data_IF_313518180930
#
_entry.id   IF_313518180930
#
_cell.length_a   1.000
_cell.length_b   1.000
_cell.length_c   1.000
_cell.angle_alpha   90.00
_cell.angle_beta   90.00
_cell.angle_gamma   90.00
#
_symmetry.space_group_name_H-M   'P 1'
#
loop_
_entity.id
_entity.type
_entity.pdbx_description
1 polymer ?
#
# COMPACT_ATOMS: atom_id res chain seq x y z
N UNK A 1 -28.32 -18.91 -12.15
CA UNK A 1 -27.46 -20.53 -12.19
C UNK A 1 -26.50 -19.97 -13.82
N UNK A 2 -25.26 -19.79 -13.73
CA UNK A 2 -24.23 -19.80 -14.48
C UNK A 2 -23.92 -20.83 -15.10
N UNK A 3 -23.94 -20.92 -16.79
CA UNK A 3 -24.12 -21.97 -17.83
C UNK A 3 -23.16 -22.89 -17.30
N UNK A 4 -23.12 -24.34 -17.61
CA UNK A 4 -22.17 -25.33 -18.06
C UNK A 4 -20.98 -25.32 -18.32
N UNK A 5 -20.85 -23.89 -19.04
CA UNK A 5 -19.30 -24.17 -19.57
C UNK A 5 -17.97 -23.75 -18.69
N UNK A 6 -17.16 -24.23 -18.87
CA UNK A 6 -16.03 -23.92 -18.10
C UNK A 6 -15.54 -22.99 -18.22
N UNK A 7 -15.52 -21.68 -17.46
CA UNK A 7 -14.98 -20.04 -17.91
C UNK A 7 -13.28 -20.04 -18.18
N UNK A 8 -13.17 -19.34 -18.72
CA UNK A 8 -11.92 -18.53 -19.07
C UNK A 8 -11.45 -17.85 -17.76
N UNK A 9 -10.28 -17.98 -17.32
CA UNK A 9 -9.21 -16.68 -16.54
C UNK A 9 -7.88 -16.36 -16.93
N UNK A 10 -8.17 -15.39 -17.95
CA UNK A 10 -7.01 -14.25 -17.72
C UNK A 10 -5.90 -14.14 -16.44
N UNK A 11 -4.88 -14.56 -16.90
CA UNK A 11 -3.66 -14.39 -15.32
C UNK A 11 -2.93 -13.51 -16.01
N UNK A 12 -2.16 -11.94 -15.79
CA UNK A 12 -1.63 -11.37 -15.91
C UNK A 12 -0.36 -11.52 -14.53
N UNK A 13 0.93 -12.29 -14.88
CA UNK A 13 1.85 -12.12 -14.12
C UNK A 13 3.30 -12.13 -14.48
N UNK A 14 3.46 -12.05 -15.57
CA UNK A 14 4.83 -12.18 -16.42
C UNK A 14 5.45 -13.13 -16.36
N UNK A 15 6.61 -13.09 -15.86
CA UNK A 15 7.99 -14.18 -15.33
C UNK A 15 7.70 -14.70 -14.49
N UNK A 16 6.65 -14.54 -13.28
CA UNK A 16 6.47 -15.06 -11.56
C UNK A 16 5.63 -16.00 -12.22
N UNK A 17 4.86 -16.98 -12.29
CA UNK A 17 3.57 -17.66 -12.30
C UNK A 17 2.85 -17.13 -10.09
N UNK A 18 1.66 -17.21 -10.24
CA UNK A 18 1.05 -16.86 -8.93
C UNK A 18 1.76 -18.87 -8.75
N UNK A 19 1.99 -19.33 -7.04
CA UNK A 19 1.44 -20.40 -6.89
C UNK A 19 0.68 -21.22 -6.69
N UNK A 20 0.60 -22.59 -6.76
CA UNK A 20 -0.44 -23.37 -6.67
C UNK A 20 -1.86 -23.39 -6.82
N UNK A 21 -2.02 -22.77 -8.03
CA UNK A 21 -3.47 -22.74 -8.83
C UNK A 21 -4.53 -24.06 -9.29
N UNK A 22 -3.25 -24.96 -8.53
CA UNK A 22 -4.38 -26.08 -9.13
C UNK A 22 -5.52 -26.86 -9.24
N UNK A 23 -6.26 -25.90 -8.08
CA UNK A 23 -7.68 -25.97 -8.06
C UNK A 23 -8.17 -25.32 -8.82
N UNK A 24 -7.69 -24.14 -9.29
CA UNK A 24 -8.74 -22.98 -10.23
C UNK A 24 -7.94 -23.32 -11.81
N UNK A 25 -7.03 -23.93 -11.79
CA UNK A 25 -6.67 -24.61 -13.35
C UNK A 25 -7.70 -26.55 -13.28
N UNK A 26 -8.25 -26.84 -12.00
CA UNK A 26 -9.15 -27.57 -12.35
C UNK A 26 -10.68 -27.28 -12.88
N UNK A 27 -10.84 -26.03 -12.35
CA UNK A 27 -12.01 -25.45 -12.45
C UNK A 27 -12.44 -24.62 -13.69
N UNK A 28 -11.56 -24.00 -14.49
CA UNK A 28 -11.38 -23.04 -15.53
C UNK A 28 -10.21 -23.48 -16.76
N UNK A 29 -10.55 -22.78 -17.19
CA UNK A 29 -9.38 -22.79 -18.92
C UNK A 29 -8.37 -21.55 -18.08
N UNK A 30 -7.46 -21.67 -17.78
CA UNK A 30 -6.51 -20.65 -17.58
C UNK A 30 -5.33 -20.15 -18.48
N UNK A 31 -5.37 -18.82 -18.90
CA UNK A 31 -4.80 -18.09 -19.78
C UNK A 31 -3.08 -17.33 -19.30
N UNK A 32 -2.33 -18.17 -18.63
CA UNK A 32 -1.32 -17.17 -18.34
C UNK A 32 -0.51 -15.98 -19.13
N UNK A 33 -0.19 -14.95 -18.75
CA UNK A 33 0.37 -14.43 -20.00
C UNK A 33 1.27 -13.24 -18.99
N UNK A 34 2.28 -12.56 -20.18
CA UNK A 34 2.94 -11.23 -19.36
C UNK A 34 1.94 -9.82 -20.34
N UNK A 35 2.41 -8.79 -20.54
CA UNK A 35 1.84 -7.71 -20.82
C UNK A 35 1.66 -7.69 -22.12
N UNK A 36 2.94 -8.31 -22.55
CA UNK A 36 2.47 -8.60 -24.34
C UNK A 36 1.38 -9.04 -25.73
N UNK A 37 0.97 -10.12 -24.21
CA UNK A 37 0.20 -11.10 -24.91
C UNK A 37 -1.38 -11.13 -24.07
N UNK A 38 -1.37 -10.11 -23.01
CA UNK A 38 -2.58 -9.85 -22.14
C UNK A 38 -3.75 -9.32 -23.43
N UNK A 39 -3.99 -8.61 -24.47
CA UNK A 39 -5.17 -9.01 -24.77
C UNK A 39 -5.74 -9.86 -25.53
N UNK A 40 -4.94 -10.90 -26.11
CA UNK A 40 -4.83 -11.77 -26.72
C UNK A 40 -6.03 -12.93 -25.39
N UNK A 41 -4.85 -12.63 -24.06
CA UNK A 41 -5.50 -13.61 -23.28
C UNK A 41 -6.91 -13.19 -22.76
N UNK A 42 -7.11 -12.26 -22.85
CA UNK A 42 -8.33 -10.92 -22.15
C UNK A 42 -9.21 -11.30 -23.45
N UNK A 43 -9.37 -11.82 -24.53
CA UNK A 43 -10.37 -11.83 -25.94
C UNK A 43 -10.94 -13.34 -24.97
N UNK A 44 -12.64 -13.08 -24.92
CA UNK A 44 -13.15 -14.11 -24.23
C UNK A 44 -13.17 -14.67 -23.19
N UNK A 45 -12.66 -13.72 -22.36
CA UNK A 45 -12.21 -14.63 -20.84
C UNK A 45 -13.56 -13.72 -19.75
N UNK A 46 -13.80 -14.49 -19.15
CA UNK A 46 -14.80 -14.49 -18.44
C UNK A 46 -14.29 -13.47 -16.71
N UNK A 47 -13.25 -13.98 -16.21
CA UNK A 47 -12.33 -13.53 -14.89
C UNK A 47 -10.90 -12.79 -15.67
N UNK A 48 -10.33 -12.11 -14.51
CA UNK A 48 -9.30 -11.44 -14.71
C UNK A 48 -8.35 -11.40 -13.97
N UNK A 49 -7.66 -12.05 -13.29
CA UNK A 49 -6.38 -12.37 -12.16
C UNK A 49 -5.15 -11.33 -12.53
N UNK A 50 -5.00 -9.90 -11.76
CA UNK A 50 -4.04 -9.00 -12.32
C UNK A 50 -2.82 -9.67 -10.90
N UNK A 51 -2.11 -10.49 -11.53
CA UNK A 51 -1.18 -11.23 -10.68
C UNK A 51 0.11 -10.18 -10.32
N UNK A 52 0.37 -9.75 -11.42
CA UNK A 52 1.32 -8.74 -11.73
C UNK A 52 0.70 -7.38 -11.23
N UNK A 53 0.90 -6.75 -9.99
CA UNK A 53 -0.12 -5.82 -9.80
C UNK A 53 0.97 -4.37 -9.78
N UNK A 54 1.92 -4.50 -10.47
CA UNK A 54 2.56 -2.79 -10.78
C UNK A 54 2.97 -3.08 -12.24
N UNK A 55 2.05 -3.64 -13.12
CA UNK A 55 2.06 -3.79 -13.95
C UNK A 55 1.20 -2.68 -15.02
N UNK A 56 1.48 -1.93 -15.96
CA UNK A 56 0.24 -0.57 -16.31
C UNK A 56 0.08 -1.23 -17.89
N UNK A 57 -0.03 -2.59 -18.05
CA UNK A 57 -0.51 -2.79 -19.16
C UNK A 57 -1.97 -3.12 -19.46
N UNK A 58 -2.73 -2.81 -18.49
CA UNK A 58 -4.45 -3.49 -18.04
C UNK A 58 -5.04 -2.45 -19.02
N UNK A 59 -4.66 -0.83 -18.83
CA UNK A 59 -5.44 -0.05 -19.55
C UNK A 59 -5.51 -0.13 -21.16
N UNK A 60 -4.15 -0.28 -21.57
CA UNK A 60 -4.05 -1.02 -23.05
C UNK A 60 -4.27 -1.87 -23.92
N UNK A 61 -4.95 -2.75 -22.96
CA UNK A 61 -5.22 -4.58 -23.56
C UNK A 61 -6.79 -4.10 -22.97
N UNK A 62 -7.90 -2.93 -22.71
CA UNK A 62 -9.30 -3.07 -22.04
C UNK A 62 -10.09 -3.34 -23.49
N UNK A 63 -9.51 -3.13 -24.28
CA UNK A 63 -10.35 -3.13 -25.71
C UNK A 63 -11.35 -4.61 -26.26
N UNK A 64 -9.72 -5.30 -25.70
CA UNK A 64 -9.87 -7.20 -25.87
C UNK A 64 -10.82 -7.70 -24.61
N UNK A 65 -11.58 -7.04 -23.73
CA UNK A 65 -12.14 -7.18 -22.69
C UNK A 65 -13.79 -7.59 -22.57
N UNK A 66 -13.92 -8.43 -23.97
CA UNK A 66 -15.08 -8.36 -24.55
C UNK A 66 -16.14 -9.10 -23.75
N UNK A 67 -15.74 -9.58 -22.90
CA UNK A 67 -16.43 -10.78 -21.81
C UNK A 67 -16.03 -11.05 -20.38
N UNK A 68 -15.35 -9.87 -19.83
CA UNK A 68 -14.83 -10.15 -18.96
C UNK A 68 -16.11 -9.42 -17.59
N UNK A 69 -16.43 -10.32 -16.71
CA UNK A 69 -17.27 -9.74 -15.83
C UNK A 69 -16.53 -9.34 -14.10
N UNK A 70 -15.45 -10.17 -13.87
CA UNK A 70 -14.44 -10.10 -12.65
C UNK A 70 -13.41 -9.48 -12.71
N UNK A 71 -12.34 -8.57 -12.34
CA UNK A 71 -11.45 -8.18 -11.88
C UNK A 71 -11.10 -8.54 -11.10
N UNK A 72 -9.95 -9.08 -10.00
CA UNK A 72 -8.77 -9.40 -9.45
C UNK A 72 -7.81 -8.83 -9.58
N UNK A 73 -7.31 -7.98 -8.77
CA UNK A 73 -5.95 -7.32 -8.32
C UNK A 73 -5.16 -8.07 -7.21
N UNK A 74 -4.03 -8.62 -7.08
CA UNK A 74 -3.32 -9.18 -6.29
C UNK A 74 -2.43 -8.16 -5.60
N UNK A 75 -2.96 -6.81 -5.19
CA UNK A 75 -2.59 -5.66 -4.28
C UNK A 75 -3.66 -5.00 -3.54
N UNK A 76 -3.36 -4.11 -2.56
CA UNK A 76 -4.67 -3.77 -1.88
C UNK A 76 -5.05 -2.50 -2.37
N UNK A 77 -3.96 -1.41 -3.20
CA UNK A 77 -4.23 -0.30 -3.77
C UNK A 77 -4.45 -0.67 -5.08
N UNK A 78 -5.64 0.07 -5.77
CA UNK A 78 -6.15 -0.49 -7.00
C UNK A 78 -6.04 0.55 -8.39
N UNK A 79 -4.95 1.85 -7.75
CA UNK A 79 -4.69 2.46 -8.85
C UNK A 79 -3.90 2.33 -10.34
N UNK A 80 -3.09 0.70 -10.07
CA UNK A 80 -2.84 0.07 -11.48
C UNK A 80 -3.75 -0.39 -12.60
N UNK A 81 -5.17 -0.36 -12.00
CA UNK A 81 -6.28 -1.00 -12.93
C UNK A 81 -7.51 0.15 -12.97
N UNK A 82 -7.21 1.26 -12.03
CA UNK A 82 -8.77 2.17 -12.09
C UNK A 82 -8.67 3.25 -12.86
N UNK A 83 -9.09 3.17 -14.10
CA UNK A 83 -9.01 4.01 -15.22
C UNK A 83 -10.26 4.08 -15.85
N UNK A 84 -10.83 4.96 -16.58
CA UNK A 84 -12.27 5.41 -17.09
C UNK A 84 -13.13 3.92 -17.69
N UNK A 85 -12.20 3.22 -18.64
CA UNK A 85 -12.57 2.13 -19.17
C UNK A 85 -13.39 1.35 -18.01
N UNK A 86 -12.68 0.70 -17.13
CA UNK A 86 -12.99 -0.30 -15.91
C UNK A 86 -14.14 0.53 -15.13
N UNK A 87 -13.82 1.73 -14.99
CA UNK A 87 -14.39 2.77 -13.94
C UNK A 87 -16.25 2.70 -14.56
N UNK A 88 -16.90 2.70 -15.69
CA UNK A 88 -17.74 2.96 -16.48
C UNK A 88 -18.03 1.78 -16.96
N UNK A 89 -17.25 0.46 -16.99
CA UNK A 89 -17.74 -0.79 -16.74
C UNK A 89 -18.63 -1.52 -15.98
N UNK A 90 -19.74 -2.83 -15.98
CA UNK A 90 -19.92 -3.67 -15.44
C UNK A 90 -19.44 -4.63 -14.65
N UNK A 91 -17.99 -4.31 -14.73
CA UNK A 91 -17.01 -5.15 -14.28
C UNK A 91 -17.08 -5.50 -12.84
N UNK A 92 -17.03 -6.34 -11.77
CA UNK A 92 -16.83 -6.20 -10.61
C UNK A 92 -14.85 -6.37 -10.51
N UNK A 93 -14.91 -5.56 -9.70
CA UNK A 93 -13.54 -5.08 -9.27
C UNK A 93 -13.33 -5.58 -7.83
N UNK A 94 -12.33 -6.38 -7.68
CA UNK A 94 -11.58 -6.94 -6.07
C UNK A 94 -10.43 -6.90 -5.99
N UNK A 95 -10.17 -6.55 -4.79
CA UNK A 95 -8.10 -6.76 -4.59
C UNK A 95 -8.17 -7.71 -3.44
N UNK A 96 -6.55 -7.69 -3.01
CA UNK A 96 -6.34 -8.22 -1.59
C UNK A 96 -6.35 -7.56 -0.53
N UNK A 97 -7.08 -6.50 -0.01
CA UNK A 97 -7.11 -6.15 1.09
C UNK A 97 -7.29 -7.02 1.92
N UNK A 98 -6.38 -6.70 3.07
CA UNK A 98 -6.02 -7.61 4.26
C UNK A 98 -4.98 -8.17 4.79
N UNK A 99 -4.50 -8.44 3.56
CA UNK A 99 -3.14 -9.33 3.30
C UNK A 99 -1.79 -8.97 4.19
N UNK A 100 -2.05 -7.37 3.44
CA UNK A 100 -0.21 -6.88 3.77
C UNK A 100 -0.69 -5.94 5.24
N UNK A 101 -1.52 -6.23 5.52
CA UNK A 101 -1.96 -5.34 6.91
C UNK A 101 -0.84 -4.94 8.37
N UNK A 102 -0.70 -6.41 8.43
CA UNK A 102 0.20 -7.15 9.95
C UNK A 102 1.79 -6.46 8.96
N UNK A 103 1.70 -6.73 8.16
CA UNK A 103 3.85 -6.66 7.69
C UNK A 103 3.81 -5.53 7.56
N UNK A 104 3.23 -4.74 6.96
CA UNK A 104 3.30 -3.13 7.08
C UNK A 104 3.03 -2.60 8.22
N UNK A 105 2.39 -3.11 8.99
CA UNK A 105 2.71 -2.24 10.82
C UNK A 105 3.64 -2.77 11.26
N UNK A 106 4.24 -4.28 10.84
CA UNK A 106 5.42 -4.48 11.31
C UNK A 106 6.81 -3.46 10.63
N UNK A 107 6.59 -3.89 9.55
CA UNK A 107 7.81 -3.22 9.00
C UNK A 107 7.80 -1.12 9.69
N UNK A 108 6.68 -1.02 9.77
CA UNK A 108 6.53 0.35 9.89
C UNK A 108 6.90 0.59 11.78
N UNK A 109 6.87 0.13 12.74
CA UNK A 109 7.40 -0.34 13.79
C UNK A 109 9.18 -0.47 13.85
N UNK A 110 9.60 -1.20 12.68
CA UNK A 110 10.69 -1.72 12.48
C UNK A 110 11.49 -0.41 12.42
N UNK A 111 11.27 0.43 11.12
CA UNK A 111 11.75 1.28 11.08
C UNK A 111 12.05 2.45 11.89
N UNK A 112 10.93 3.11 12.92
CA UNK A 112 10.72 3.63 13.99
C UNK A 112 11.17 3.43 14.97
N UNK A 113 11.89 1.87 15.33
CA UNK A 113 12.89 1.61 16.11
C UNK A 113 14.18 1.95 15.66
N UNK A 114 14.54 1.61 14.08
CA UNK A 114 15.68 1.74 13.24
C UNK A 114 15.94 2.91 13.79
N UNK A 115 15.59 4.08 13.14
CA UNK A 115 15.71 5.93 13.74
C UNK A 115 16.50 5.74 15.55
N UNK A 116 15.15 5.48 16.00
CA UNK A 116 15.05 5.69 17.77
C UNK A 116 16.73 5.49 18.04
N UNK A 117 16.73 4.01 17.83
CA UNK A 117 17.85 3.53 17.87
C UNK A 117 19.49 3.74 17.62
N UNK A 118 19.06 4.41 16.06
CA UNK A 118 19.92 5.11 15.30
C UNK A 118 20.93 3.39 15.50
N UNK A 119 20.13 2.48 14.52
CA UNK A 119 20.75 0.99 13.74
C UNK A 119 21.51 1.60 12.48
N UNK A 120 21.80 2.52 11.70
CA UNK A 120 22.41 2.77 10.80
C UNK A 120 23.57 2.75 11.71
N UNK A 121 23.99 3.84 12.39
CA UNK A 121 24.97 4.21 12.96
C UNK A 121 25.72 3.06 13.51
N UNK A 122 24.67 2.13 14.15
CA UNK A 122 25.39 0.94 14.80
C UNK A 122 25.87 -0.12 13.30
N UNK A 123 25.63 -0.13 12.56
CA UNK A 123 26.21 -1.02 11.89
C UNK A 123 27.64 0.13 10.96
N UNK A 124 27.67 0.87 10.86
CA UNK A 124 28.59 1.42 10.09
C UNK A 124 29.62 1.90 11.49
N UNK A 125 29.84 2.28 12.67
CA UNK A 125 30.64 1.62 13.48
C UNK A 125 31.10 -0.26 13.17
N UNK A 126 30.36 -0.60 13.49
CA UNK A 126 30.27 -2.39 13.31
C UNK A 126 31.25 -2.56 12.11
N UNK A 127 31.42 -1.82 11.16
CA UNK A 127 31.92 -1.92 9.89
C UNK A 127 33.42 -1.75 9.86
N UNK A 128 33.51 -0.46 10.69
CA UNK A 128 34.38 -0.10 11.11
C UNK A 128 35.47 -0.51 12.61
N UNK A 129 34.56 -1.33 12.95
CA UNK A 129 35.55 -1.84 14.38
C UNK A 129 35.11 -1.08 15.58
N UNK A 130 34.39 0.03 15.52
CA UNK A 130 34.39 1.31 16.34
C UNK A 130 33.86 0.91 17.76
N UNK A 131 34.05 0.89 18.49
CA UNK A 131 33.42 0.81 19.82
C UNK A 131 33.13 2.14 20.53
N UNK A 132 31.76 2.41 20.08
CA UNK A 132 31.20 3.54 20.75
C UNK A 132 29.85 4.07 21.32
N UNK A 133 30.35 4.22 22.42
CA UNK A 133 28.88 4.69 22.90
C UNK A 133 28.29 5.54 22.85
N UNK A 134 26.81 5.63 23.21
CA UNK A 134 25.97 6.93 22.95
C UNK A 134 24.71 6.47 23.15
N UNK A 135 23.85 7.60 23.01
CA UNK A 135 22.56 7.60 23.52
C UNK A 135 21.91 7.21 22.67
N UNK A 136 20.68 7.25 22.85
CA UNK A 136 19.36 6.81 21.74
C UNK A 136 18.37 7.24 22.17
N UNK A 137 17.36 7.11 21.35
CA UNK A 137 15.94 7.75 21.79
C UNK A 137 15.23 6.83 22.54
N UNK A 138 13.82 6.96 23.17
CA UNK A 138 12.33 5.83 23.46
C UNK A 138 11.63 6.26 22.73
N UNK A 139 11.14 5.30 22.29
CA UNK A 139 9.69 5.25 21.31
C UNK A 139 8.20 5.88 22.47
N UNK A 140 8.31 5.47 23.41
CA UNK A 140 7.39 5.56 24.59
C UNK A 140 6.86 6.40 24.86
N UNK A 141 5.82 7.37 24.66
CA UNK A 141 5.44 8.54 25.01
C UNK A 141 5.52 9.57 23.45
N UNK A 142 5.71 8.58 22.07
CA UNK A 142 6.35 10.16 21.36
C UNK A 142 4.92 10.14 20.82
N UNK A 143 5.10 10.96 20.11
CA UNK A 143 3.44 11.10 19.04
C UNK A 143 3.69 10.78 17.58
N UNK A 144 2.48 10.33 17.05
CA UNK A 144 2.59 9.42 15.61
C UNK A 144 1.25 9.86 15.30
N UNK A 145 1.49 10.18 13.95
CA UNK A 145 0.23 11.09 13.51
C UNK A 145 0.31 10.05 11.81
N UNK A 146 -0.61 9.25 11.83
CA UNK A 146 -1.01 8.01 10.80
C UNK A 146 -2.32 8.51 9.77
N UNK A 147 -1.84 8.96 8.24
CA UNK A 147 -2.17 9.65 7.52
C UNK A 147 -2.62 8.50 6.58
N UNK A 148 -4.13 8.14 6.48
CA UNK A 148 -4.88 7.11 6.59
C UNK A 148 -5.33 6.19 6.83
N UNK A 149 -6.59 6.39 7.27
CA UNK A 149 -7.36 5.76 9.09
C UNK A 149 -8.12 4.22 8.22
N UNK A 150 -7.86 3.80 7.06
CA UNK A 150 -7.83 2.01 6.63
C UNK A 150 -7.60 1.33 7.18
N UNK A 151 -7.80 -0.03 7.08
CA UNK A 151 -7.21 -1.35 7.70
C UNK A 151 -5.61 -1.46 7.66
N UNK A 152 -4.82 -0.63 6.95
CA UNK A 152 -3.40 -1.17 7.12
C UNK A 152 -3.28 -0.16 8.25
N UNK A 153 -4.11 1.30 7.88
CA UNK A 153 -3.21 2.44 9.09
C UNK A 153 -4.00 1.95 10.42
N UNK A 154 -5.10 1.19 10.87
CA UNK A 154 -5.46 0.81 11.67
C UNK A 154 -4.58 -0.46 12.40
N UNK A 155 -4.14 -0.85 11.77
CA UNK A 155 -3.35 -2.23 12.14
C UNK A 155 -1.63 -1.32 12.36
N UNK A 156 -1.42 -0.46 11.92
CA UNK A 156 -0.31 0.59 12.17
C UNK A 156 -0.25 1.23 13.60
N UNK A 157 -1.47 1.85 13.77
CA UNK A 157 -2.10 2.53 14.96
C UNK A 157 -1.95 1.39 16.53
N UNK A 158 -2.53 0.35 15.94
CA UNK A 158 -2.71 -0.83 17.04
C UNK A 158 -0.60 -1.58 17.53
N UNK A 159 -0.30 -1.44 16.64
CA UNK A 159 1.19 -2.04 16.85
C UNK A 159 1.50 -0.61 17.41
N UNK A 160 1.99 0.55 17.05
CA UNK A 160 2.43 1.40 17.97
C UNK A 160 2.38 2.19 19.04
N UNK A 161 0.75 1.70 18.98
CA UNK A 161 -0.03 2.02 20.38
C UNK A 161 0.34 1.15 21.50
N UNK A 162 0.42 -0.93 21.26
CA UNK A 162 1.22 -1.54 21.98
C UNK A 162 2.65 -1.48 22.20
N UNK A 163 3.11 -0.63 21.31
CA UNK A 163 4.96 -0.69 21.96
C UNK A 163 4.92 0.98 22.74
N UNK A 164 3.82 1.76 23.38
CA UNK A 164 3.48 2.88 23.91
C UNK A 164 3.78 3.90 23.42
N UNK A 165 3.51 4.18 22.21
CA UNK A 165 3.41 5.22 21.09
C UNK A 165 1.85 6.12 21.61
N UNK A 166 1.50 7.81 21.45
CA UNK A 166 0.65 7.78 21.31
C UNK A 166 -0.14 8.70 19.81
N UNK A 167 -1.18 8.06 19.59
CA UNK A 167 -1.34 7.50 17.99
C UNK A 167 -2.72 8.55 17.59
N UNK A 168 -2.78 9.39 16.42
CA UNK A 168 -3.91 9.50 16.33
C UNK A 168 -3.83 9.78 14.49
N UNK A 169 -4.94 9.86 14.03
CA UNK A 169 -5.16 9.50 12.25
C UNK A 169 -5.54 10.40 11.83
N UNK A 170 -5.58 10.70 10.51
CA UNK A 170 -5.70 11.79 9.53
C UNK A 170 -6.55 10.82 8.56
N UNK A 171 -7.85 11.23 8.23
CA UNK A 171 -8.53 11.08 7.37
C UNK A 171 -9.81 11.71 6.88
N UNK A 172 -10.64 11.15 6.05
CA UNK A 172 -11.64 11.72 5.37
C UNK A 172 -13.12 12.05 6.79
N UNK A 173 -13.17 10.96 7.35
CA UNK A 173 -14.01 11.05 8.54
C UNK A 173 -13.50 11.13 9.62
N UNK A 174 -13.55 12.57 9.90
CA UNK A 174 -12.88 13.03 10.97
C UNK A 174 -13.90 12.76 12.82
N UNK A 175 -13.53 11.85 14.08
CA UNK A 175 -14.13 11.16 14.74
C UNK A 175 -13.19 11.24 15.56
N UNK A 176 -13.93 11.55 17.17
CA UNK A 176 -12.92 11.26 18.53
C UNK A 176 -13.46 9.86 18.84
N UNK A 177 -12.47 9.41 19.76
CA UNK A 177 -12.18 8.11 20.62
C UNK A 177 -12.82 6.59 19.72
N UNK A 178 -11.94 6.97 18.62
CA UNK A 178 -11.68 5.87 17.63
C UNK A 178 -11.17 4.83 18.42
N UNK A 179 -11.35 3.66 18.28
CA UNK A 179 -10.70 2.25 18.96
C UNK A 179 -9.20 2.21 19.04
N UNK A 180 -8.79 2.62 17.56
CA UNK A 180 -7.37 2.41 16.91
C UNK A 180 -6.66 3.75 17.21
N UNK A 181 -7.08 4.70 16.88
CA UNK A 181 -6.77 6.02 16.63
C UNK A 181 -6.57 7.12 18.01
N UNK A 182 -7.66 6.71 19.23
CA UNK A 182 -8.13 7.43 19.67
C UNK A 182 -8.96 8.75 18.96
N UNK A 183 -8.07 9.70 18.26
CA UNK A 183 -8.67 10.83 17.37
C UNK A 183 -7.97 10.61 16.58
N UNK A 184 -8.98 11.06 15.25
CA UNK A 184 -8.94 10.93 13.88
C UNK A 184 -9.12 12.78 13.63
N UNK A 185 -8.60 13.38 12.57
CA UNK A 185 -9.04 14.46 12.18
C UNK A 185 -9.33 14.40 10.77
N UNK A 186 -9.64 15.18 10.85
CA UNK A 186 -10.08 16.28 8.87
C UNK A 186 -9.09 16.20 8.02
N UNK A 187 -8.76 15.43 6.35
CA UNK A 187 -7.79 15.74 6.10
C UNK A 187 -7.11 16.70 5.30
N UNK A 188 -8.13 17.75 5.32
CA UNK A 188 -8.54 19.06 5.45
C UNK A 188 -7.38 19.96 6.10
N UNK A 189 -7.23 19.03 7.47
CA UNK A 189 -6.92 19.66 8.82
C UNK A 189 -5.24 19.23 8.89
N UNK A 190 -4.67 18.30 8.14
CA UNK A 190 -3.70 17.71 8.72
C UNK A 190 -2.63 18.98 8.70
N UNK A 191 -2.27 19.88 8.02
CA UNK A 191 -0.96 21.20 8.54
C UNK A 191 -1.05 20.96 10.09
N UNK A 192 -2.32 21.79 10.36
CA UNK A 192 -3.04 21.77 11.71
C UNK A 192 -2.08 21.16 12.77
N UNK A 193 -2.00 19.59 12.85
CA UNK A 193 -1.79 18.44 12.96
C UNK A 193 0.10 18.41 13.04
N UNK A 194 0.09 18.59 11.85
CA UNK A 194 1.29 18.02 11.50
C UNK A 194 2.61 18.48 12.82
N UNK A 195 2.85 19.78 13.50
CA UNK A 195 3.36 20.11 14.10
C UNK A 195 3.73 19.37 15.44
N UNK A 196 2.65 18.68 15.80
CA UNK A 196 2.09 17.80 17.13
C UNK A 196 3.33 16.46 17.20
N UNK A 197 3.68 16.01 15.88
CA UNK A 197 3.78 14.53 15.61
C UNK A 197 5.37 14.53 15.55
N UNK A 198 5.76 13.72 16.55
CA UNK A 198 7.10 13.37 16.09
C UNK A 198 7.97 12.03 15.11
N UNK A 199 6.45 11.47 15.02
CA UNK A 199 6.90 10.87 13.33
C UNK A 199 5.13 10.65 12.47
N UNK A 200 5.41 10.89 11.59
CA UNK A 200 4.36 10.83 10.49
C UNK A 200 4.67 9.75 9.58
N UNK A 201 3.27 9.44 9.49
CA UNK A 201 3.29 8.39 8.48
C UNK A 201 2.23 8.12 7.75
N UNK A 202 2.47 7.81 6.31
CA UNK A 202 1.35 7.93 4.95
C UNK A 202 1.42 6.95 4.92
N UNK A 203 0.19 6.54 4.73
CA UNK A 203 -0.39 5.14 4.28
C UNK A 203 -1.59 5.36 3.40
N UNK A 204 -2.32 6.83 2.71
CA UNK A 204 -3.45 7.24 2.32
C UNK A 204 -3.33 6.46 1.15
N UNK A 205 -4.56 6.26 0.42
CA UNK A 205 -4.51 5.68 -0.96
C UNK A 205 -4.32 6.91 -1.94
N UNK A 206 -3.92 6.77 -3.27
CA UNK A 206 -4.03 8.03 -4.18
C UNK A 206 -5.05 8.23 -4.69
N UNK A 207 -5.34 8.96 -4.53
CA UNK A 207 -6.59 9.66 -5.28
C UNK A 207 -5.83 11.23 -5.81
N UNK A 208 -6.92 11.81 -6.20
CA UNK A 208 -6.67 13.56 -7.00
C UNK A 208 -6.39 14.57 -5.39
N UNK A 209 -7.30 14.12 -4.67
CA UNK A 209 -6.91 14.88 -2.94
C UNK A 209 -5.89 14.21 -2.22
N UNK A 210 -5.10 13.38 -2.54
CA UNK A 210 -3.70 13.24 -1.73
C UNK A 210 -2.59 12.90 -2.99
N UNK A 211 -2.90 13.13 -3.96
CA UNK A 211 -1.97 13.03 -4.99
C UNK A 211 -0.86 14.54 -4.52
N UNK A 212 0.23 14.26 -4.17
CA UNK A 212 0.98 15.84 -3.70
C UNK A 212 0.45 16.30 -2.13
N UNK A 213 -0.25 15.63 -1.44
CA UNK A 213 -0.39 16.39 -0.18
C UNK A 213 0.86 16.01 0.60
N UNK A 214 1.39 16.33 0.81
CA UNK A 214 3.02 16.21 1.77
C UNK A 214 3.82 17.11 0.43
N UNK A 215 3.83 18.45 0.39
CA UNK A 215 4.62 19.16 -0.71
C UNK A 215 5.32 20.20 0.47
N UNK A 216 6.03 21.15 0.34
CA UNK A 216 6.80 22.09 0.55
C UNK A 216 6.14 22.92 2.28
N UNK A 217 5.13 22.91 2.37
CA UNK A 217 4.13 23.02 3.20
C UNK A 217 3.72 22.80 4.43
N UNK A 218 3.84 21.29 4.14
CA UNK A 218 3.42 20.31 5.07
C UNK A 218 4.68 19.48 5.37
N UNK A 219 6.15 19.59 4.61
CA UNK A 219 7.18 19.59 5.76
C UNK A 219 7.85 20.43 6.36
N UNK A 220 6.92 22.10 6.03
CA UNK A 220 7.75 23.07 6.68
C UNK A 220 6.62 23.19 8.14
N UNK A 221 5.53 22.57 8.13
CA UNK A 221 4.79 22.92 9.16
C UNK A 221 4.87 21.20 9.94
N UNK A 222 5.87 20.51 9.66
CA UNK A 222 5.98 19.39 10.78
C UNK A 222 7.04 19.82 11.78
N UNK A 223 6.36 18.79 13.15
CA UNK A 223 7.80 19.51 14.23
C UNK A 223 9.24 19.27 13.79
N UNK A 224 10.33 19.58 13.87
CA UNK A 224 11.45 20.26 13.69
C UNK A 224 12.02 18.77 14.59
N UNK A 225 12.86 18.15 13.55
CA UNK A 225 13.31 17.12 13.86
C UNK A 225 12.61 15.86 13.66
N UNK A 226 11.32 15.93 13.79
CA UNK A 226 10.39 15.23 13.49
C UNK A 226 10.78 13.76 12.40
N UNK A 227 10.40 12.71 11.97
CA UNK A 227 10.63 11.63 11.13
C UNK A 227 9.34 11.35 10.26
N UNK A 228 9.58 11.30 8.51
CA UNK A 228 8.68 10.91 8.08
C UNK A 228 8.60 9.68 7.41
N UNK A 229 7.83 8.85 7.74
CA UNK A 229 7.56 7.42 6.24
C UNK A 229 6.66 7.22 6.05
N UNK A 230 6.83 6.83 4.79
CA UNK A 230 5.66 6.35 3.05
C UNK A 230 5.96 5.04 3.27
N UNK A 231 4.20 4.75 3.75
CA UNK A 231 4.22 2.99 3.17
C UNK A 231 2.74 3.19 2.22
N UNK A 232 2.32 4.30 1.94
CA UNK A 232 1.10 4.49 0.90
C UNK A 232 1.38 3.99 -0.44
N UNK A 233 1.80 5.57 -0.96
CA UNK A 233 2.25 5.91 -2.54
C UNK A 233 3.19 7.03 -2.70
N UNK A 234 4.07 7.00 -3.66
CA UNK A 234 5.40 7.53 -4.19
C UNK A 234 4.32 9.14 -4.25
N UNK A 235 3.47 8.98 -4.93
CA UNK A 235 2.94 10.56 -5.23
C UNK A 235 2.11 11.61 -4.09
N UNK A 236 1.73 10.61 -3.09
CA UNK A 236 1.92 11.54 -1.84
C UNK A 236 2.49 12.42 -1.60
N UNK A 237 4.25 12.70 -2.10
CA UNK A 237 4.80 13.35 -1.76
C UNK A 237 5.51 14.11 -2.70
N UNK A 238 5.49 15.55 -2.85
CA UNK A 238 6.28 16.28 -3.34
C UNK A 238 7.74 16.16 -3.49
N UNK A 239 8.41 14.90 -4.26
CA UNK A 239 10.31 15.02 -3.97
C UNK A 239 11.44 15.23 -3.40
N UNK A 240 11.16 16.25 -4.60
CA UNK A 240 11.98 17.83 -4.36
C UNK A 240 11.88 18.13 -3.04
N UNK A 241 10.53 18.51 -2.26
CA UNK A 241 10.05 19.53 -0.63
C UNK A 241 10.62 18.37 -0.21
N UNK A 242 10.35 17.29 -0.15
CA UNK A 242 11.26 16.40 1.39
C UNK A 242 12.38 16.16 1.02
N UNK A 243 13.71 16.24 -0.28
CA UNK A 243 14.31 16.12 -0.40
C UNK A 243 15.19 17.56 0.32
N UNK A 244 14.25 18.92 -0.21
CA UNK A 244 14.36 20.00 0.96
C UNK A 244 14.71 19.94 2.23
N UNK A 245 13.72 19.53 2.62
CA UNK A 245 13.47 19.88 4.27
C UNK A 245 14.63 18.13 4.84
N UNK A 246 14.89 17.02 4.20
CA UNK A 246 15.96 16.32 4.55
C UNK A 246 17.22 16.95 4.93
N UNK A 247 17.30 17.61 3.57
CA UNK A 247 18.66 18.35 3.36
C UNK A 247 19.52 19.75 4.61
N UNK A 248 18.22 20.59 4.55
CA UNK A 248 18.23 21.51 5.70
C UNK A 248 17.80 21.17 7.42
N UNK A 249 17.69 19.93 7.29
CA UNK A 249 17.52 19.38 8.93
C UNK A 249 16.26 19.82 9.65
N UNK A 250 15.34 20.43 8.72
CA UNK A 250 14.07 20.46 9.14
C UNK A 250 13.34 18.92 9.88
N UNK A 251 13.28 18.51 8.88
CA UNK A 251 13.55 16.52 9.31
C UNK A 251 14.33 15.93 9.79
N UNK A 252 14.25 15.45 10.39
CA UNK A 252 15.56 14.57 11.07
C UNK A 252 16.01 13.45 10.17
N UNK A 253 15.23 12.66 9.64
CA UNK A 253 14.98 11.53 8.74
C UNK A 253 13.75 11.46 7.94
N UNK A 254 13.45 9.96 6.91
CA UNK A 254 12.59 9.49 6.80
C UNK A 254 13.05 8.26 5.82
N UNK A 255 11.90 7.23 6.17
CA UNK A 255 11.70 5.96 5.64
C UNK A 255 10.62 5.62 4.19
N UNK A 256 11.06 5.66 2.93
CA UNK A 256 10.58 5.62 2.48
C UNK A 256 10.59 4.32 1.25
N UNK A 257 9.33 3.39 1.42
CA UNK A 257 9.45 2.39 0.86
C UNK A 257 8.50 2.54 -0.66
N UNK A 258 7.62 3.17 -0.89
CA UNK A 258 7.11 3.74 -2.62
C UNK A 258 7.77 5.02 -2.84
N UNK A 259 7.79 5.40 -3.95
CA UNK A 259 8.23 6.40 -4.88
C UNK A 259 7.52 7.05 -6.06
N UNK A 260 7.49 8.23 -6.49
CA UNK A 260 6.59 8.65 -7.80
C UNK A 260 7.46 8.05 -8.91
N UNK A 261 8.43 7.59 -9.09
CA UNK A 261 8.86 6.50 -10.29
C UNK A 261 9.34 5.20 -9.49
N UNK A 262 9.08 4.41 -9.92
CA UNK A 262 9.43 2.88 -9.33
C UNK A 262 9.85 2.00 -10.69
N UNK A 263 11.43 1.28 -10.75
CA UNK A 263 12.21 1.82 -9.89
C UNK A 263 12.82 3.22 -9.54
N UNK A 264 13.10 3.33 -8.03
CA UNK A 264 13.82 4.58 -8.03
C UNK A 264 15.15 4.69 -8.86
N UNK A 265 14.63 5.64 -9.70
CA UNK A 265 16.32 6.26 -10.25
C UNK A 265 17.69 5.89 -10.08
N UNK A 266 18.44 5.93 -10.38
CA UNK A 266 20.03 5.83 -10.14
C UNK A 266 20.67 6.79 -9.70
N UNK A 267 20.23 7.98 -10.57
CA UNK A 267 20.74 9.36 -10.19
C UNK A 267 20.22 10.01 -8.96
N UNK A 268 18.99 9.32 -8.40
CA UNK A 268 18.49 10.08 -7.19
C UNK A 268 18.99 10.57 -6.16
N UNK A 269 18.97 11.41 -5.62
CA UNK A 269 19.61 12.38 -4.14
C UNK A 269 19.44 11.48 -2.91
N UNK A 270 18.27 10.62 -3.22
CA UNK A 270 17.91 9.75 -1.83
C UNK A 270 18.62 8.26 -1.45
N UNK A 271 19.55 7.79 -2.44
CA UNK A 271 20.35 6.84 -2.28
C UNK A 271 21.60 6.80 -1.23
N UNK A 272 22.30 8.65 -1.51
CA UNK A 272 23.49 8.71 -1.15
C UNK A 272 22.98 9.70 0.76
N UNK A 273 21.61 9.75 0.81
CA UNK A 273 21.68 10.78 2.51
C UNK A 273 21.38 9.56 3.65
N UNK A 274 22.28 9.83 3.95
CA UNK A 274 22.21 9.44 5.41
C UNK A 274 20.93 9.16 6.70
N UNK A 275 19.99 9.73 6.03
CA UNK A 275 18.87 9.85 6.95
C UNK A 275 17.86 9.80 6.34
N UNK A 276 17.97 9.03 4.85
CA UNK A 276 17.06 8.27 4.45
C UNK A 276 17.07 7.01 4.30
N UNK A 277 16.21 6.34 4.73
CA UNK A 277 15.75 4.79 4.78
C UNK A 277 15.09 4.39 3.56
N UNK A 278 15.45 3.48 2.13
CA UNK A 278 15.06 3.23 1.22
C UNK A 278 14.59 1.53 1.72
N UNK A 279 13.40 1.03 1.19
CA UNK A 279 13.05 -0.25 0.26
C UNK A 279 12.11 -0.22 -0.92
N UNK A 280 12.48 -1.20 -1.55
CA UNK A 280 11.97 -0.99 -3.04
C UNK A 280 10.49 -1.93 -3.07
N UNK A 281 9.82 -1.00 -2.28
CA UNK A 281 7.76 -1.32 -2.48
C UNK A 281 8.17 -2.78 -1.80
N UNK A 282 8.09 -2.75 -0.90
CA UNK A 282 8.14 -4.49 0.02
C UNK A 282 7.63 -4.16 1.72
N UNK A 283 7.15 -3.31 2.09
CA UNK A 283 6.86 -3.58 3.33
C UNK A 283 5.99 -3.95 3.93
N UNK A 284 5.13 -4.23 2.90
CA UNK A 284 3.97 -5.92 2.88
C UNK A 284 4.43 -7.08 2.46
N UNK A 285 5.44 -7.34 2.03
CA UNK A 285 6.16 -9.02 2.12
C UNK A 285 6.44 -9.19 3.07
N UNK A 286 6.18 -10.68 3.28
CA UNK A 286 6.35 -11.82 4.30
C UNK A 286 6.58 -13.13 3.44
N UNK A 287 7.14 -13.72 4.09
CA UNK A 287 7.63 -15.51 3.64
C UNK A 287 6.12 -16.02 3.61
N UNK A 288 5.93 -16.37 2.24
CA UNK A 288 4.70 -16.95 2.05
C UNK A 288 3.15 -15.86 1.55
N UNK A 289 3.50 -14.76 1.14
CA UNK A 289 2.65 -13.67 0.92
C UNK A 289 1.85 -13.92 -0.41
N UNK A 290 3.13 -14.65 -0.82
CA UNK A 290 2.42 -14.96 -2.70
C UNK A 290 0.93 -15.87 -2.85
N UNK A 291 1.70 -17.02 -1.71
CA UNK A 291 0.21 -18.03 -1.28
C UNK A 291 -0.84 -17.36 -0.92
N UNK A 292 -0.81 -16.18 0.51
CA UNK A 292 -1.99 -15.91 0.94
C UNK A 292 -2.78 -15.06 -0.39
N UNK A 293 -1.80 -14.32 -1.19
CA UNK A 293 -2.69 -13.80 -2.34
C UNK A 293 -3.15 -14.65 -3.12
N UNK A 294 -3.07 -15.89 -3.47
CA UNK A 294 -3.57 -17.02 -4.37
C UNK A 294 -4.84 -17.43 -3.19
N UNK A 295 -4.82 -17.58 -2.14
CA UNK A 295 -5.79 -18.08 -1.38
C UNK A 295 -6.97 -16.92 -1.31
N UNK A 296 -6.69 -15.65 -1.28
CA UNK A 296 -7.83 -14.57 -1.21
C UNK A 296 -8.21 -15.00 -2.56
N UNK A 297 -7.45 -14.63 -3.69
CA UNK A 297 -8.14 -15.09 -4.86
C UNK A 297 -8.83 -16.18 -5.65
N UNK A 298 -8.61 -17.50 -4.39
CA UNK A 298 -9.16 -18.87 -4.82
C UNK A 298 -10.65 -18.62 -4.13
N UNK A 299 -10.30 -18.00 -2.90
CA UNK A 299 -11.87 -18.26 -2.34
C UNK A 299 -12.67 -17.32 -3.35
N UNK A 300 -12.29 -16.22 -3.32
CA UNK A 300 -13.34 -15.37 -4.38
C UNK A 300 -13.56 -15.87 -5.62
N UNK A 301 -12.53 -16.96 -6.38
CA UNK A 301 -13.13 -17.34 -7.49
C UNK A 301 -14.13 -18.33 -7.17
N UNK A 302 -14.27 -19.41 -6.46
CA UNK A 302 -15.35 -20.54 -5.73
C UNK A 302 -16.74 -19.00 -5.47
N UNK A 303 -16.64 -18.44 -4.65
CA UNK A 303 -17.53 -17.49 -4.63
C UNK A 303 -18.08 -17.06 -5.89
N UNK A 304 -17.55 -16.60 -6.58
CA UNK A 304 -17.68 -16.31 -8.16
C UNK A 304 -18.51 -17.37 -8.92
N UNK A 305 -18.04 -18.37 -8.80
CA UNK A 305 -17.89 -19.74 -9.33
C UNK A 305 -20.33 -19.96 -9.11
N UNK A 306 -20.38 -19.76 -7.66
CA UNK A 306 -21.69 -20.45 -6.89
C UNK A 306 -22.40 -19.05 -6.98
N UNK A 307 -21.91 -17.97 -7.82
CA UNK A 307 -22.43 -16.79 -7.39
C UNK A 307 -22.73 -15.75 -6.35
N UNK A 308 -21.88 -16.28 -5.56
CA UNK A 308 -22.35 -15.52 -4.04
C UNK A 308 -21.52 -14.34 -3.84
N UNK A 309 -21.63 -13.14 -3.09
CA UNK A 309 -21.26 -11.84 -2.73
C UNK A 309 -19.89 -12.50 -2.84
N UNK A 310 -18.90 -11.56 -3.51
CA UNK A 310 -17.35 -11.30 -3.90
C UNK A 310 -16.94 -10.53 -2.31
N UNK A 311 -15.61 -10.95 -1.92
CA UNK A 311 -15.32 -9.83 -0.96
C UNK A 311 -13.99 -9.23 -1.45
N UNK A 312 -14.37 -7.90 -0.59
CA UNK A 312 -13.40 -6.98 -1.21
C UNK A 312 -13.48 -6.20 -2.35
N UNK A 313 -14.87 -6.45 -2.75
CA UNK A 313 -15.50 -5.35 -3.51
C UNK A 313 -15.07 -3.60 -3.49
N UNK A 314 -14.09 -3.37 -4.57
CA UNK A 314 -14.15 -2.22 -4.55
C UNK A 314 -15.01 -0.84 -5.37
N UNK A 315 -15.12 -0.03 -4.62
CA UNK A 315 -16.12 0.84 -5.15
C UNK A 315 -15.32 2.01 -6.44
N UNK A 316 -15.60 1.60 -7.41
CA UNK A 316 -14.74 2.14 -8.42
C UNK A 316 -14.72 3.65 -8.87
N UNK A 317 -15.54 4.58 -7.99
CA UNK A 317 -15.17 5.67 -7.88
C UNK A 317 -14.72 6.24 -6.66
N UNK A 318 -14.89 5.43 -5.49
CA UNK A 318 -14.01 5.97 -4.52
C UNK A 318 -12.59 5.23 -4.60
N UNK A 319 -12.32 4.25 -5.19
CA UNK A 319 -10.51 3.28 -5.37
C UNK A 319 -10.61 2.57 -4.50
N UNK A 320 -11.36 2.26 -3.43
CA UNK A 320 -10.86 1.55 -2.35
C UNK A 320 -12.43 0.71 -2.27
N UNK A 321 -12.23 -0.37 -1.38
CA UNK A 321 -13.27 -0.81 -0.84
C UNK A 321 -14.07 -0.37 0.65
N UNK A 322 -15.60 -0.02 0.62
CA UNK A 322 -15.87 1.03 1.41
C UNK A 322 -16.05 0.45 3.09
N UNK A 323 -15.88 0.75 3.98
CA UNK A 323 -16.14 0.37 5.66
C UNK A 323 -17.41 -0.88 5.69
N UNK A 324 -18.48 -0.06 5.23
CA UNK A 324 -20.05 -0.59 5.36
C UNK A 324 -20.06 -1.98 5.16
N UNK A 325 -19.49 -2.51 3.72
CA UNK A 325 -19.22 -3.60 3.40
C UNK A 325 -18.77 -4.99 3.91
N UNK A 326 -17.91 -4.77 5.65
CA UNK A 326 -17.64 -5.74 6.57
C UNK A 326 -18.35 -5.78 7.41
N UNK A 327 -19.58 -5.53 7.24
CA UNK A 327 -21.13 -5.65 8.60
C UNK A 327 -21.72 -6.64 8.26
N UNK A 328 -21.54 -7.60 6.74
CA UNK A 328 -22.25 -8.47 6.47
C UNK A 328 -21.73 -9.56 5.80
N UNK A 329 -20.20 -9.85 6.81
CA UNK A 329 -19.49 -11.26 6.34
C UNK A 329 -19.78 -11.94 7.90
#
# INVERSE_FOLDING_TARGET
MIASETPVLAVLCGDTRPPDMRAIEAEAVVRYTDAAGLADALSGADAFFVYDFLSTAVPGAWHAADRLRWLHIASAGVDPVLFPGLQESDVVLTNSRGVFDGAIAEYVLGVVLAFAKDFARSWDLQKQRQWKHRESERISGRRVLVVGTGPIGRSIARMLRAAGMSVAGVGRRPREGDPDFGDVYASSELSRHLPGADYVVAVAPLTEQTKGMFDAEAFAAMKPGSRFVNVGRGELVVTSDLIGALRDGSLAGAALDVFGTEPLPAESPLWTMENVLISPHMSGDFVGWRNTLVEVFADNFRRWRAGEPLRNVVDKQLGYVPSETLRQG
#
